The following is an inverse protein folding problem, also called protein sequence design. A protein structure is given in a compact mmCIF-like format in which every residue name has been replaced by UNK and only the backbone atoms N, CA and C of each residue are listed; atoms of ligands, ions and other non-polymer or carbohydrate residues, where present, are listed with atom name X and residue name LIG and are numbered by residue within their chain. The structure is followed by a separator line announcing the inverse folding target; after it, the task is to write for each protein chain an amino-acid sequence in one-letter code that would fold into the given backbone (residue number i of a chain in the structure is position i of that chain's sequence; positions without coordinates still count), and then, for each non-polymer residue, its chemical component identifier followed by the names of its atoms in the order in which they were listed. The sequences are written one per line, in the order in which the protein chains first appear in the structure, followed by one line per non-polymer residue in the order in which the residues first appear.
data_IF_787966090562
#
_entry.id   IF_787966090562
#
_cell.length_a   1.000
_cell.length_b   1.000
_cell.length_c   1.000
_cell.angle_alpha   90.00
_cell.angle_beta   90.00
_cell.angle_gamma   90.00
#
_symmetry.space_group_name_H-M   'P 1'
#
loop_
_entity.id
_entity.type
_entity.pdbx_description
1 polymer ?
#
# COMPACT_ATOMS: atom_id res chain seq x y z
N UNK A 1 4.74 18.24 1.89
CA UNK A 1 4.21 19.05 0.79
C UNK A 1 5.28 20.47 0.41
N UNK A 2 5.50 20.81 1.09
CA UNK A 2 6.45 21.74 1.03
C UNK A 2 7.50 21.87 -0.57
N UNK A 3 7.52 20.31 -1.01
CA UNK A 3 8.47 19.50 -1.71
C UNK A 3 7.46 19.27 -3.62
N UNK A 4 6.31 19.44 -3.19
CA UNK A 4 4.90 19.39 -4.13
C UNK A 4 4.80 18.03 -4.11
N UNK A 5 4.87 17.45 -3.41
CA UNK A 5 3.74 16.23 -3.11
C UNK A 5 2.52 16.49 -3.30
N UNK A 6 2.10 15.37 -4.41
CA UNK A 6 0.56 15.61 -4.63
C UNK A 6 -0.40 14.88 -3.38
N UNK A 7 0.03 14.14 -2.43
CA UNK A 7 -0.43 13.61 -1.47
C UNK A 7 0.51 12.70 -0.56
N UNK A 8 0.10 12.60 0.87
CA UNK A 8 1.17 11.71 2.24
C UNK A 8 0.89 10.75 2.29
N UNK A 9 1.31 9.89 3.21
CA UNK A 9 0.80 8.86 3.71
C UNK A 9 1.90 8.63 4.83
N UNK A 10 0.59 8.37 6.04
CA UNK A 10 1.58 8.48 7.27
C UNK A 10 2.21 6.81 7.69
N UNK A 11 2.93 7.09 8.50
CA UNK A 11 3.18 6.26 9.47
C UNK A 11 2.27 4.72 9.25
N UNK A 12 2.98 3.90 9.32
CA UNK A 12 1.71 2.14 9.76
C UNK A 12 0.92 2.05 10.89
N UNK A 13 -0.34 1.96 11.01
CA UNK A 13 -1.07 2.31 11.79
C UNK A 13 -1.71 0.80 11.74
N UNK A 14 -1.67 -0.40 13.15
CA UNK A 14 -1.85 -1.63 13.66
C UNK A 14 -3.31 -0.95 13.65
N UNK A 15 -3.84 -2.21 12.92
CA UNK A 15 -5.58 -2.33 13.13
C UNK A 15 -5.88 -2.84 14.39
N UNK A 16 -5.04 -4.01 15.14
CA UNK A 16 -5.50 -4.48 16.35
C UNK A 16 -5.02 -3.04 17.57
N UNK A 17 -3.79 -2.73 17.28
CA UNK A 17 -3.51 -1.49 18.26
C UNK A 17 -4.70 -0.33 18.04
N UNK A 18 -5.37 -0.02 17.04
CA UNK A 18 -5.90 0.94 16.94
C UNK A 18 -7.73 0.14 17.18
N UNK A 19 -7.84 -0.68 17.20
CA UNK A 19 -9.23 -1.18 17.91
C UNK A 19 -9.25 -1.66 19.07
N UNK A 20 -8.00 -1.77 19.69
CA UNK A 20 -7.57 -2.07 21.34
C UNK A 20 -7.44 -0.72 22.43
N UNK A 21 -7.17 0.37 21.45
CA UNK A 21 -7.22 2.01 22.18
C UNK A 21 -6.45 2.15 22.52
N UNK A 22 -4.90 2.04 22.19
CA UNK A 22 -3.67 2.18 21.83
C UNK A 22 -3.12 3.38 22.01
N UNK A 23 -2.89 4.55 22.45
CA UNK A 23 -2.65 5.85 22.61
C UNK A 23 -1.14 6.45 21.74
N UNK A 24 -0.47 5.37 21.47
CA UNK A 24 0.59 5.89 20.86
C UNK A 24 -0.11 5.43 19.37
N UNK A 25 -0.55 4.37 18.66
CA UNK A 25 -1.75 4.05 17.33
C UNK A 25 -2.31 4.85 17.05
N UNK A 26 -3.20 5.45 17.99
CA UNK A 26 -3.67 6.79 17.60
C UNK A 26 -3.65 8.26 17.23
N UNK A 27 -2.36 8.35 17.65
CA UNK A 27 -1.67 9.44 18.02
C UNK A 27 -1.13 9.86 15.80
N UNK A 28 -0.69 8.38 15.20
CA UNK A 28 -0.40 8.15 14.14
C UNK A 28 -1.52 8.89 13.46
N UNK A 29 -2.81 8.65 13.58
CA UNK A 29 -4.10 9.16 12.76
C UNK A 29 -4.14 10.71 12.94
N UNK A 30 -3.67 11.36 13.41
CA UNK A 30 -3.71 12.48 13.82
C UNK A 30 -3.47 13.28 12.12
N UNK A 31 -3.97 14.03 11.79
CA UNK A 31 -3.70 14.54 10.16
C UNK A 31 -4.22 16.50 10.45
N UNK A 32 -2.62 16.62 9.98
CA UNK A 32 -2.94 18.37 10.14
C UNK A 32 -3.44 18.87 8.64
N UNK A 33 -3.92 19.85 8.49
CA UNK A 33 -5.22 20.75 7.36
C UNK A 33 -4.30 20.75 6.23
N UNK A 34 -2.75 21.47 6.60
CA UNK A 34 -1.78 21.62 5.63
C UNK A 34 -1.00 19.76 4.62
N UNK A 35 -1.22 19.28 5.43
CA UNK A 35 -0.84 17.39 4.99
C UNK A 35 -1.67 17.21 4.11
N UNK A 36 -2.62 18.02 3.74
CA UNK A 36 -3.71 17.24 2.37
C UNK A 36 -3.50 17.11 1.48
N UNK A 37 -4.45 16.16 0.74
CA UNK A 37 -4.50 14.96 0.57
C UNK A 37 -3.96 14.36 1.25
N UNK A 38 -4.31 13.02 2.61
CA UNK A 38 -3.50 12.88 3.36
C UNK A 38 -4.51 10.86 3.62
N UNK A 39 -3.42 10.05 3.17
CA UNK A 39 -3.48 8.78 3.87
C UNK A 39 -3.38 8.13 4.50
N UNK A 40 -3.90 7.50 5.23
CA UNK A 40 -3.90 6.56 6.50
C UNK A 40 -3.28 5.50 6.56
N UNK A 41 -2.47 4.75 6.20
CA UNK A 41 -1.94 3.58 5.89
C UNK A 41 -2.03 2.36 7.12
N UNK A 42 -3.26 1.48 7.10
CA UNK A 42 -3.64 0.38 8.15
C UNK A 42 -2.63 -0.87 7.88
N UNK A 43 -2.14 -1.69 8.62
CA UNK A 43 -1.56 -3.08 8.14
C UNK A 43 -2.11 -4.27 9.27
N UNK A 44 -2.74 -5.20 9.07
CA UNK A 44 -3.08 -6.36 9.61
C UNK A 44 -3.06 -7.25 9.27
N UNK A 45 -3.27 -8.58 9.72
CA UNK A 45 -3.39 -10.06 9.16
C UNK A 45 -4.63 -10.64 9.46
N UNK A 46 -5.93 -10.04 9.98
CA UNK A 46 -7.46 -10.43 10.34
C UNK A 46 -7.94 -9.68 9.76
N UNK A 47 -8.91 -9.73 8.37
CA UNK A 47 -9.92 -9.32 8.00
C UNK A 47 -10.94 -8.13 8.76
N UNK A 48 -11.04 -8.86 9.92
CA UNK A 48 -12.39 -8.49 11.08
C UNK A 48 -11.62 -7.29 11.64
N UNK A 49 -10.49 -7.29 11.93
CA UNK A 49 -9.99 -5.99 12.82
C UNK A 49 -9.29 -5.17 11.58
N UNK A 50 -9.12 -5.61 10.23
CA UNK A 50 -8.86 -4.54 9.35
C UNK A 50 -10.18 -3.77 8.91
N UNK A 51 -11.41 -4.10 8.95
CA UNK A 51 -12.84 -3.56 8.62
C UNK A 51 -12.92 -2.78 10.04
N UNK A 52 -12.88 -2.79 11.45
CA UNK A 52 -13.02 -2.66 12.24
C UNK A 52 -12.46 -1.31 12.37
N UNK A 53 -11.00 -1.28 12.01
CA UNK A 53 -9.95 -0.40 11.90
C UNK A 53 -10.43 0.73 11.16
N UNK A 54 -10.54 0.30 9.88
CA UNK A 54 -11.27 1.51 9.28
C UNK A 54 -12.19 2.24 9.32
N UNK A 55 -13.13 1.58 10.16
CA UNK A 55 -14.39 2.11 10.78
C UNK A 55 -13.78 3.24 11.70
N UNK A 56 -13.11 2.90 12.73
CA UNK A 56 -12.72 4.07 13.61
C UNK A 56 -11.47 5.10 12.67
N UNK A 57 -11.31 4.77 12.08
CA UNK A 57 -10.39 5.59 10.81
C UNK A 57 -11.01 6.91 10.37
N UNK A 58 -12.37 6.46 10.39
CA UNK A 58 -13.62 7.79 9.76
C UNK A 58 -13.56 8.94 10.49
N UNK A 59 -13.15 8.64 12.05
CA UNK A 59 -13.44 9.78 12.76
C UNK A 59 -12.44 10.75 12.56
N UNK A 60 -11.08 10.29 12.05
CA UNK A 60 -10.43 11.34 11.31
C UNK A 60 -10.32 11.44 10.20
N UNK A 61 -11.58 11.69 9.49
CA UNK A 61 -11.54 11.86 8.20
C UNK A 61 -10.57 11.79 7.34
N UNK A 62 -9.47 10.81 7.23
CA UNK A 62 -8.68 10.71 5.99
C UNK A 62 -9.23 10.74 4.49
N UNK A 63 -8.53 11.17 4.14
CA UNK A 63 -8.88 11.66 2.41
C UNK A 63 -8.43 10.19 1.89
N UNK A 64 -7.54 9.26 2.40
CA UNK A 64 -7.76 7.84 1.76
C UNK A 64 -7.16 7.15 2.93
N UNK A 65 -8.25 5.31 2.98
CA UNK A 65 -6.89 4.98 3.45
C UNK A 65 -6.02 3.87 2.69
N UNK A 66 -4.90 3.85 3.19
CA UNK A 66 -3.81 2.79 2.32
C UNK A 66 -4.09 1.76 3.23
N UNK A 67 -3.35 0.53 2.69
CA UNK A 67 -3.55 -0.85 2.95
C UNK A 67 -1.66 -1.80 3.01
N UNK A 68 -1.06 -1.62 4.28
CA UNK A 68 0.11 -2.27 3.70
C UNK A 68 0.58 -3.44 3.70
N UNK A 69 0.47 -4.20 2.30
CA UNK A 69 0.81 -5.84 1.69
C UNK A 69 2.20 -5.38 1.55
N UNK A 70 2.86 -4.78 1.62
CA UNK A 70 4.37 -4.87 1.36
C UNK A 70 5.55 -4.61 2.52
N UNK A 71 5.21 -4.34 3.42
CA UNK A 71 6.74 -4.32 4.35
C UNK A 71 7.14 -5.44 4.38
N UNK A 72 8.56 -5.86 4.13
CA UNK A 72 9.45 -6.47 4.67
C UNK A 72 9.45 -7.05 5.94
N UNK A 73 9.52 -6.19 7.12
CA UNK A 73 10.27 -6.35 7.83
C UNK A 73 9.43 -7.82 9.11
N UNK A 74 10.42 -8.14 9.48
CA UNK A 74 10.45 -9.73 10.28
C UNK A 74 9.57 -9.30 11.16
N UNK A 75 9.37 -8.80 12.02
CA UNK A 75 8.63 -8.54 13.09
C UNK A 75 7.28 -8.68 12.75
N UNK A 76 7.01 -7.64 11.28
CA UNK A 76 5.71 -7.58 11.28
C UNK A 76 5.36 -9.00 9.89
N UNK A 77 6.09 -9.49 9.44
CA UNK A 77 6.07 -10.48 8.03
C UNK A 77 5.79 -11.93 9.25
N UNK A 78 6.10 -12.05 10.11
CA UNK A 78 5.96 -13.09 11.54
C UNK A 78 4.71 -13.22 11.72
N UNK A 79 3.65 -12.09 12.29
CA UNK A 79 2.63 -12.30 12.53
C UNK A 79 1.88 -11.82 11.43
N UNK A 80 1.60 -12.78 10.48
CA UNK A 80 1.02 -12.31 9.04
C UNK A 80 0.84 -11.65 7.70
N UNK A 81 1.08 -9.86 8.89
CA UNK A 81 1.01 -9.18 8.00
C UNK A 81 2.05 -8.63 6.62
N UNK A 82 1.69 -7.64 6.11
CA UNK A 82 2.39 -6.51 5.26
C UNK A 82 2.87 -7.58 4.05
N UNK A 83 4.06 -8.02 3.57
CA UNK A 83 4.54 -8.81 2.49
C UNK A 83 4.09 -10.13 2.47
N UNK A 84 4.20 -10.65 3.72
CA UNK A 84 3.25 -11.95 4.28
C UNK A 84 2.03 -12.07 3.44
N UNK A 85 1.20 -11.36 3.25
CA UNK A 85 0.14 -11.35 2.31
C UNK A 85 0.15 -11.95 1.18
N UNK A 86 1.46 -11.25 0.18
CA UNK A 86 1.65 -11.60 -0.66
C UNK A 86 1.42 -13.64 -1.07
N UNK A 87 1.62 -14.18 -0.15
CA UNK A 87 1.54 -15.46 -0.10
C UNK A 87 0.02 -16.04 0.21
N UNK A 88 -0.55 -15.70 0.75
CA UNK A 88 -1.97 -15.39 0.62
C UNK A 88 -3.27 -14.54 0.39
N UNK A 89 -3.17 -14.32 -1.33
CA UNK A 89 -3.77 -13.79 -1.83
C UNK A 89 -5.29 -13.41 -1.59
N UNK A 90 -5.86 -14.53 -1.52
CA UNK A 90 -7.23 -14.97 -0.66
C UNK A 90 -7.84 -13.93 0.55
N UNK A 91 -6.94 -14.05 1.15
CA UNK A 91 -7.16 -13.42 2.70
C UNK A 91 -6.58 -11.90 2.05
N UNK A 92 -5.78 -11.46 1.62
CA UNK A 92 -5.33 -9.93 0.87
C UNK A 92 -6.80 -9.67 0.62
N UNK A 93 -7.36 -10.29 -0.21
CA UNK A 93 -8.38 -9.74 -1.07
C UNK A 93 -9.92 -9.74 -0.27
N UNK A 94 -9.94 -10.31 1.13
CA UNK A 94 -10.89 -10.44 2.07
C UNK A 94 -10.55 -9.30 3.05
N UNK A 95 -9.43 -9.19 3.60
CA UNK A 95 -9.12 -7.96 4.26
C UNK A 95 -9.37 -6.38 3.07
N UNK A 96 -9.17 -6.43 1.83
CA UNK A 96 -9.22 -5.28 1.03
C UNK A 96 -10.69 -4.79 1.48
N UNK A 97 -11.93 -5.91 1.32
CA UNK A 97 -13.59 -5.82 1.08
C UNK A 97 -13.88 -5.67 2.37
N UNK A 98 -12.85 -6.14 3.34
CA UNK A 98 -13.95 -5.32 4.79
C UNK A 98 -12.93 -4.09 5.01
N UNK A 99 -12.18 -3.38 4.51
CA UNK A 99 -11.54 -2.25 4.95
C UNK A 99 -12.65 -1.53 3.69
N UNK A 100 -12.58 -1.87 2.80
CA UNK A 100 -13.47 -1.27 1.60
C UNK A 100 -15.11 -0.96 1.92
N UNK A 101 -15.36 -1.94 2.38
CA UNK A 101 -16.87 -1.87 3.21
C UNK A 101 -17.35 -1.02 4.74
N UNK A 102 -16.16 -0.37 5.11
CA UNK A 102 -16.28 -0.37 6.25
C UNK A 102 -15.26 1.19 6.20
N UNK A 103 -14.72 1.59 5.06
CA UNK A 103 -14.44 3.34 4.95
C UNK A 103 -15.44 3.95 4.05
N UNK A 104 -14.92 4.74 4.55
CA UNK A 104 -15.80 6.18 4.27
C UNK A 104 -15.15 6.98 2.68
N UNK A 105 -13.64 6.62 2.58
CA UNK A 105 -13.18 7.54 1.55
C UNK A 105 -12.68 5.92 0.44
N UNK A 106 -11.41 6.56 -0.26
CA UNK A 106 -11.36 6.01 -1.50
C UNK A 106 -10.01 4.80 -0.65
N UNK A 107 -10.39 3.58 -0.34
CA UNK A 107 -9.19 2.80 -0.35
C UNK A 107 -8.09 2.26 -1.09
N UNK A 108 -6.70 2.44 -0.78
CA UNK A 108 -5.29 1.97 -1.40
C UNK A 108 -4.76 0.59 -1.08
N UNK A 109 -4.45 -0.10 -1.98
CA UNK A 109 -3.42 -1.12 -1.49
C UNK A 109 -1.91 -1.01 -2.04
N UNK A 110 -0.56 -1.32 -1.12
CA UNK A 110 0.44 -1.19 -1.42
C UNK A 110 1.24 -3.03 -1.34
N UNK A 111 1.58 -2.72 -2.37
CA UNK A 111 2.28 -4.15 -2.34
C UNK A 111 3.58 -4.41 -2.93
N UNK A 112 4.31 -5.57 -3.00
CA UNK A 112 5.63 -5.64 -3.89
C UNK A 112 5.54 -6.90 -4.87
N UNK A 113 6.40 -6.64 -5.67
CA UNK A 113 6.68 -7.88 -6.92
C UNK A 113 6.45 -9.26 -6.53
N UNK A 114 6.39 -9.67 -5.46
CA UNK A 114 6.10 -10.86 -4.70
C UNK A 114 7.24 -11.00 -3.59
N UNK A 115 7.08 -12.25 -2.53
CA UNK A 115 7.56 -13.08 -1.90
C UNK A 115 8.81 -13.38 -1.86
N UNK A 116 9.27 -14.00 -2.97
CA UNK A 116 10.59 -13.92 -3.59
C UNK A 116 11.12 -14.39 -5.35
N UNK A 117 12.05 -14.33 -5.69
CA UNK A 117 12.39 -14.88 -6.96
C UNK A 117 11.38 -15.74 -7.56
N UNK A 118 10.97 -16.56 -7.12
CA UNK A 118 10.11 -18.29 -7.23
C UNK A 118 8.79 -17.86 -7.35
N UNK A 119 8.17 -16.90 -6.93
CA UNK A 119 7.08 -16.60 -6.08
C UNK A 119 6.74 -15.14 -6.84
N UNK A 120 7.23 -14.49 -8.05
CA UNK A 120 6.75 -13.39 -8.38
C UNK A 120 5.25 -13.32 -8.68
N UNK A 121 4.19 -12.65 -8.33
CA UNK A 121 2.90 -12.91 -8.19
C UNK A 121 2.15 -11.15 -8.54
N UNK A 122 2.31 -10.14 -9.01
CA UNK A 122 2.31 -8.53 -8.21
C UNK A 122 1.46 -8.94 -9.23
N UNK A 123 1.21 -8.98 -10.94
CA UNK A 123 -0.09 -9.13 -11.89
C UNK A 123 -0.99 -9.37 -11.24
N UNK A 124 -1.45 -10.95 -10.69
CA UNK A 124 -2.33 -11.42 -10.73
C UNK A 124 -2.97 -11.37 -8.98
N UNK A 125 -1.81 -10.61 -8.36
CA UNK A 125 -2.45 -10.01 -6.97
C UNK A 125 -3.13 -9.07 -7.31
N UNK A 126 -2.33 -7.84 -8.25
CA UNK A 126 -3.44 -6.18 -8.45
C UNK A 126 -4.81 -6.83 -9.04
N UNK A 127 -5.17 -7.91 -10.17
CA UNK A 127 -6.61 -8.13 -10.14
C UNK A 127 -7.36 -8.38 -9.13
N UNK A 128 -6.63 -9.18 -8.29
CA UNK A 128 -7.55 -9.63 -7.03
C UNK A 128 -7.90 -8.55 -6.35
N UNK A 129 -6.91 -7.99 -6.02
CA UNK A 129 -6.78 -6.57 -5.19
C UNK A 129 -8.47 -5.28 -5.85
N UNK A 130 -8.04 -5.13 -6.73
CA UNK A 130 -8.85 -4.45 -7.99
C UNK A 130 -10.46 -5.06 -7.81
N UNK A 131 -10.56 -6.40 -8.31
CA UNK A 131 -11.80 -7.13 -7.92
C UNK A 131 -12.20 -7.06 -6.57
N UNK A 132 -11.77 -6.70 -5.47
CA UNK A 132 -11.78 -7.03 -4.18
C UNK A 132 -12.53 -5.40 -3.85
N UNK A 133 -12.32 -3.98 -4.64
CA UNK A 133 -12.60 -2.92 -4.96
C UNK A 133 -11.77 -2.06 -3.90
N UNK A 134 -10.37 -2.14 -4.09
CA UNK A 134 -9.60 -0.78 -4.35
C UNK A 134 -9.83 0.03 -5.42
N UNK A 135 -9.32 1.11 -4.67
CA UNK A 135 -9.59 2.22 -6.10
C UNK A 135 -8.00 2.44 -6.22
N UNK A 136 -7.11 2.20 -6.15
CA UNK A 136 -5.66 2.36 -6.78
C UNK A 136 -4.96 1.33 -5.99
N UNK A 137 -3.28 1.16 -6.63
CA UNK A 137 -2.55 -0.01 -6.09
C UNK A 137 -1.33 1.00 -6.21
N UNK A 138 -0.36 0.35 -5.58
CA UNK A 138 1.06 0.77 -5.67
C UNK A 138 2.22 -0.16 -5.45
N UNK A 139 2.65 -0.15 -6.24
CA UNK A 139 3.33 -1.62 -6.55
C UNK A 139 5.02 -1.37 -6.08
N UNK A 140 5.64 -1.59 -5.59
CA UNK A 140 6.86 -2.06 -5.51
C UNK A 140 7.50 -3.21 -6.09
N UNK A 141 8.70 -2.77 -6.82
CA UNK A 141 9.28 -3.57 -8.13
C UNK A 141 10.32 -4.27 -7.53
N UNK A 142 9.98 -4.75 -6.43
CA UNK A 142 11.14 -5.53 -5.60
C UNK A 142 10.18 -6.67 -4.84
N UNK A 143 10.84 -7.67 -4.76
CA UNK A 143 10.13 -8.40 -3.66
C UNK A 143 10.72 -8.52 -2.04
N UNK A 144 9.77 -9.70 -1.34
CA UNK A 144 10.05 -9.35 0.39
C UNK A 144 11.43 -9.59 0.73
N UNK A 145 12.41 -10.66 -0.19
CA UNK A 145 13.31 -10.58 -0.06
C UNK A 145 14.64 -10.09 -0.43
N UNK A 146 14.19 -9.98 -1.61
CA UNK A 146 15.15 -8.19 -2.00
C UNK A 146 15.37 -7.19 -0.79
N UNK A 147 14.47 -7.12 -0.25
CA UNK A 147 14.16 -5.93 0.87
C UNK A 147 14.42 -4.57 0.40
N UNK A 148 15.77 -4.25 -0.27
CA UNK A 148 16.15 -2.88 -0.56
C UNK A 148 17.20 -3.16 -1.92
N UNK A 149 17.86 -4.28 -1.52
CA UNK A 149 18.65 -5.11 -2.42
C UNK A 149 18.43 -5.11 -4.00
N UNK A 150 19.60 -4.80 -5.03
CA UNK A 150 19.31 -5.06 -6.04
C UNK A 150 18.31 -3.62 -6.39
N UNK A 151 17.83 -3.73 -7.68
CA UNK A 151 17.34 -2.97 -8.59
C UNK A 151 15.93 -3.16 -8.68
N UNK A 152 14.41 -2.47 -8.37
CA UNK A 152 13.42 -2.67 -8.32
C UNK A 152 13.29 -2.88 -10.30
N UNK A 153 12.52 -3.97 -10.11
CA UNK A 153 12.00 -4.50 -11.71
C UNK A 153 10.95 -3.47 -12.19
N UNK A 154 10.87 -2.32 -13.14
CA UNK A 154 9.80 -1.38 -13.38
C UNK A 154 9.00 -2.65 -14.42
N UNK A 155 9.32 -3.12 -14.90
CA UNK A 155 8.79 -4.07 -15.79
C UNK A 155 7.59 -4.84 -14.86
N UNK A 156 7.82 -5.24 -14.09
CA UNK A 156 6.96 -5.85 -13.26
C UNK A 156 5.45 -4.94 -13.36
N UNK A 157 5.90 -3.76 -12.90
CA UNK A 157 5.59 -2.38 -12.55
C UNK A 157 4.08 -2.24 -13.60
N UNK A 158 5.01 -1.98 -15.15
CA UNK A 158 4.23 -1.89 -16.36
C UNK A 158 3.38 -3.15 -16.68
N UNK A 159 3.74 -4.47 -15.88
CA UNK A 159 2.65 -5.74 -16.03
C UNK A 159 1.52 -5.13 -15.68
N UNK A 160 1.70 -4.92 -14.48
CA UNK A 160 0.50 -4.29 -13.59
C UNK A 160 -0.53 -3.42 -13.81
N UNK A 161 0.31 -1.91 -14.62
CA UNK A 161 -0.24 -1.29 -15.45
C UNK A 161 -1.05 -1.75 -16.48
N UNK A 162 -0.92 -2.72 -16.82
CA UNK A 162 -1.81 -2.77 -18.56
C UNK A 162 -2.59 -4.36 -18.09
N UNK A 163 -2.72 -4.64 -16.60
CA UNK A 163 -3.60 -5.79 -16.33
C UNK A 163 -4.54 -5.26 -15.47
N UNK A 164 -4.76 -4.47 -14.64
CA UNK A 164 -5.88 -3.28 -14.28
C UNK A 164 -5.94 -2.43 -15.16
N UNK A 165 -7.32 -2.11 -14.35
CA UNK A 165 -7.99 -0.59 -14.46
C UNK A 165 -8.03 0.61 -13.93
N UNK A 166 -8.09 -0.05 -12.57
CA UNK A 166 -7.69 0.99 -11.31
C UNK A 166 -6.63 1.92 -11.54
N UNK A 167 -6.13 2.81 -10.57
CA UNK A 167 -4.67 3.75 -10.95
C UNK A 167 -3.77 3.20 -10.80
N UNK A 168 -2.70 2.81 -11.20
CA UNK A 168 -1.31 2.51 -10.24
C UNK A 168 -0.10 3.41 -10.09
N UNK A 169 0.39 3.01 -9.19
CA UNK A 169 1.47 3.93 -8.28
C UNK A 169 2.63 3.52 -8.58
N UNK A 170 3.90 3.60 -9.49
CA UNK A 170 4.99 3.53 -9.32
C UNK A 170 5.72 3.29 -8.20
N UNK A 171 6.64 2.47 -7.67
CA UNK A 171 7.38 2.62 -6.67
C UNK A 171 8.85 1.98 -7.07
N UNK A 172 9.71 2.41 -6.45
CA UNK A 172 11.33 1.73 -6.17
C UNK A 172 12.38 2.42 -7.21
N UNK A 173 13.47 2.74 -6.27
CA UNK A 173 14.95 3.50 -7.27
C UNK A 173 14.17 4.51 -7.41
N UNK A 174 13.37 5.57 -7.52
CA UNK A 174 12.45 7.11 -7.73
C UNK A 174 13.50 7.81 -6.53
N UNK A 175 14.51 8.50 -7.03
CA UNK A 175 15.51 9.33 -5.94
C UNK A 175 15.55 10.69 -6.75
N UNK A 176 14.75 11.18 -7.51
CA UNK A 176 14.61 12.34 -8.52
C UNK A 176 14.22 12.85 -9.48
N UNK A 177 13.74 13.99 -10.03
CA UNK A 177 12.94 14.02 -11.34
C UNK A 177 12.64 13.54 -12.37
N UNK A 178 14.06 12.89 -12.78
CA UNK A 178 14.82 12.19 -14.04
C UNK A 178 14.09 11.27 -14.13
N UNK A 179 14.65 10.31 -12.92
CA UNK A 179 14.05 8.91 -12.71
C UNK A 179 12.52 8.50 -12.66
N UNK A 180 12.07 9.78 -11.70
CA UNK A 180 10.32 9.74 -11.32
C UNK A 180 9.85 9.79 -13.30
N UNK A 181 10.18 10.87 -14.21
CA UNK A 181 9.71 10.76 -15.61
C UNK A 181 10.38 9.40 -15.98
N UNK A 182 11.63 9.13 -16.03
CA UNK A 182 11.76 7.63 -16.77
C UNK A 182 10.80 6.78 -16.24
N UNK A 183 10.21 6.47 -14.74
CA UNK A 183 9.62 5.68 -14.46
C UNK A 183 8.18 5.46 -15.08
N UNK A 184 7.47 6.68 -15.19
CA UNK A 184 6.07 7.11 -15.92
C UNK A 184 6.49 6.51 -17.74
N UNK A 185 7.53 7.27 -18.31
CA UNK A 185 7.77 6.86 -19.65
C UNK A 185 8.07 5.01 -19.50
N UNK A 186 8.61 4.12 -18.73
CA UNK A 186 9.02 3.05 -18.91
C UNK A 186 7.42 1.93 -18.52
N UNK A 187 6.89 2.72 -17.52
CA UNK A 187 6.05 1.37 -16.63
C UNK A 187 4.17 2.02 -17.43
N UNK A 188 4.03 3.74 -17.66
CA UNK A 188 3.12 3.96 -17.75
C UNK A 188 1.52 4.36 -17.04
N UNK A 189 2.74 4.06 -15.71
CA UNK A 189 2.10 4.33 -14.12
C UNK A 189 1.44 5.49 -14.17
N UNK A 190 0.22 5.51 -13.35
CA UNK A 190 -0.21 7.06 -13.12
C UNK A 190 0.15 7.44 -12.56
N UNK A 191 0.97 7.66 -11.10
CA UNK A 191 1.45 8.36 -10.44
C UNK A 191 2.96 7.69 -9.64
N UNK A 192 3.71 7.92 -9.47
CA UNK A 192 5.10 7.98 -8.39
C UNK A 192 4.94 7.43 -7.30
N UNK A 193 4.94 6.78 -6.43
CA UNK A 193 5.35 7.15 -4.95
C UNK A 193 6.90 6.79 -4.85
N UNK A 194 7.75 7.76 -4.14
CA UNK A 194 9.01 8.29 -3.44
C UNK A 194 8.64 7.96 -1.97
N UNK A 195 9.24 6.97 -1.94
CA UNK A 195 9.76 6.29 -0.05
C UNK A 195 10.71 6.71 0.64
N UNK A 196 12.37 6.39 -0.09
CA UNK A 196 13.61 6.96 -0.31
C UNK A 196 13.72 7.64 -1.04
N UNK A 197 14.60 8.89 -1.10
CA UNK A 197 14.94 9.47 -2.07
C UNK A 197 16.22 10.25 -1.46
#
# INVERSE_FOLDING_TARGET
KEYGASYLVSEMISSKGLCFGDKKTARLCEIEKEERPYALQLFGEDPYYMGKAAYKLNDYSPDIIDINMGCPVPKIVGNGSGSALMKLPDTAAEICREVVKNADCPVTVKFRAGWDENSINAVEFAKLIEQAGASAVTCHGRTRTQFYSGKADWDIIKQVKGAVKIPVIGNGDVVDGESAKAMYEQTGCDLVMIGRG
#
